data_IF_522542589941
#
_entry.id   IF_522542589941
#
_cell.length_a   1.000
_cell.length_b   1.000
_cell.length_c   1.000
_cell.angle_alpha   90.00
_cell.angle_beta   90.00
_cell.angle_gamma   90.00
#
_symmetry.space_group_name_H-M   'P 1'
#
loop_
_entity.id
_entity.type
_entity.pdbx_description
1 polymer ?
#
# COMPACT_ATOMS: atom_id res chain seq x y z
N UNK A 1 23.34 -40.58 11.12
CA UNK A 1 22.72 -39.06 10.60
C UNK A 1 20.99 -39.71 11.63
N UNK A 2 20.49 -38.47 11.76
CA UNK A 2 18.90 -39.07 12.64
C UNK A 2 18.27 -39.65 11.67
N UNK A 3 18.42 -39.74 10.05
CA UNK A 3 16.87 -40.52 9.15
C UNK A 3 17.77 -41.85 9.45
N UNK A 4 18.85 -42.02 9.80
CA UNK A 4 18.99 -43.69 9.44
C UNK A 4 18.69 -44.23 10.47
N UNK A 5 19.23 -43.64 11.83
CA UNK A 5 18.52 -43.97 13.03
C UNK A 5 17.37 -44.63 13.49
N UNK A 6 16.39 -43.23 12.72
CA UNK A 6 15.20 -43.11 12.73
C UNK A 6 14.61 -44.45 11.72
N UNK A 7 15.14 -44.39 10.62
CA UNK A 7 14.35 -45.50 9.59
C UNK A 7 14.71 -47.10 10.05
N UNK A 8 15.96 -46.99 10.99
CA UNK A 8 16.65 -48.47 11.52
C UNK A 8 15.37 -48.93 12.81
N UNK A 9 14.91 -47.95 13.61
CA UNK A 9 13.96 -48.41 14.85
C UNK A 9 12.76 -48.04 14.36
N UNK A 10 12.28 -47.55 12.97
CA UNK A 10 10.87 -47.90 12.79
C UNK A 10 10.70 -48.32 11.44
N UNK A 11 9.89 -49.06 11.60
CA UNK A 11 9.44 -49.86 10.74
C UNK A 11 8.17 -49.00 9.57
N UNK A 12 8.05 -48.04 9.40
CA UNK A 12 7.35 -46.91 8.84
C UNK A 12 7.61 -46.84 7.21
N UNK A 13 6.74 -47.28 6.13
CA UNK A 13 6.97 -47.43 5.12
C UNK A 13 6.92 -45.92 4.17
N UNK A 14 6.73 -45.06 5.32
CA UNK A 14 6.22 -43.19 4.35
C UNK A 14 7.48 -43.06 4.05
N UNK A 15 7.61 -41.75 2.87
CA UNK A 15 8.47 -41.63 2.86
C UNK A 15 8.61 -40.28 4.25
N UNK A 16 9.44 -39.83 4.20
CA UNK A 16 9.92 -38.64 5.31
C UNK A 16 10.45 -37.95 4.81
N UNK A 17 10.24 -36.63 5.25
CA UNK A 17 11.31 -35.54 5.15
C UNK A 17 11.68 -34.74 6.35
N UNK A 18 12.98 -34.88 6.12
CA UNK A 18 14.25 -34.41 6.88
C UNK A 18 14.77 -33.04 7.09
N UNK A 19 15.18 -32.44 7.94
CA UNK A 19 15.41 -31.11 7.88
C UNK A 19 16.71 -31.39 7.23
N UNK A 20 16.59 -29.69 6.80
CA UNK A 20 17.93 -29.10 6.26
C UNK A 20 18.99 -29.24 6.40
N UNK A 21 19.82 -30.04 5.79
CA UNK A 21 21.00 -30.06 6.20
C UNK A 21 22.30 -30.05 4.75
N UNK A 22 23.63 -30.01 4.87
CA UNK A 22 24.54 -30.12 3.49
C UNK A 22 24.84 -31.49 3.03
N UNK A 23 24.62 -31.76 1.85
CA UNK A 23 24.93 -32.83 1.20
C UNK A 23 26.37 -32.97 1.51
N UNK A 24 26.84 -34.58 1.57
CA UNK A 24 28.05 -34.96 1.70
C UNK A 24 29.10 -34.80 0.58
N UNK A 25 28.38 -34.90 -0.63
CA UNK A 25 29.02 -35.19 -2.23
C UNK A 25 28.80 -33.93 -2.59
N UNK A 26 28.24 -32.88 -2.73
CA UNK A 26 28.11 -31.84 -3.29
C UNK A 26 28.43 -30.31 -2.53
N UNK A 27 28.17 -30.56 -0.83
CA UNK A 27 28.68 -29.63 0.08
C UNK A 27 27.34 -28.64 0.11
N UNK A 28 26.08 -28.19 -0.70
CA UNK A 28 25.18 -27.70 -0.89
C UNK A 28 24.17 -27.68 0.31
N UNK A 29 23.43 -26.95 0.56
CA UNK A 29 22.17 -27.01 1.41
C UNK A 29 21.27 -27.91 0.82
N UNK A 30 20.27 -28.24 1.38
CA UNK A 30 19.97 -29.27 0.94
C UNK A 30 18.29 -30.05 1.57
N UNK A 31 17.31 -30.58 1.55
CA UNK A 31 16.02 -31.28 2.21
C UNK A 31 16.11 -32.66 1.60
N UNK A 32 16.53 -33.47 2.67
CA UNK A 32 16.55 -35.21 2.50
C UNK A 32 14.19 -35.23 2.39
N UNK A 33 14.50 -36.16 1.63
CA UNK A 33 13.60 -37.04 1.44
C UNK A 33 13.83 -38.52 1.57
N UNK A 34 13.93 -39.20 3.09
CA UNK A 34 13.93 -40.52 2.81
C UNK A 34 13.08 -41.51 3.14
N UNK A 35 13.45 -42.70 2.49
CA UNK A 35 12.63 -44.07 2.50
C UNK A 35 13.09 -45.00 3.26
N UNK A 36 12.86 -46.07 3.76
CA UNK A 36 13.32 -47.48 4.33
C UNK A 36 13.47 -48.27 3.56
N UNK A 37 14.29 -49.06 3.28
CA UNK A 37 14.49 -50.70 2.56
C UNK A 37 14.47 -51.55 3.64
N UNK A 38 13.62 -52.30 3.27
CA UNK A 38 13.29 -53.52 3.70
C UNK A 38 13.84 -54.82 3.09
N UNK A 39 14.70 -55.84 3.80
CA UNK A 39 14.55 -56.85 2.98
C UNK A 39 13.22 -57.37 3.29
N UNK A 40 13.22 -58.75 2.41
CA UNK A 40 12.02 -59.83 2.15
C UNK A 40 11.64 -60.50 3.27
N UNK A 41 12.28 -60.50 4.67
CA UNK A 41 11.97 -60.92 5.72
C UNK A 41 11.60 -59.67 6.77
N UNK A 42 11.50 -58.67 6.50
CA UNK A 42 10.94 -57.18 6.88
C UNK A 42 11.67 -56.98 7.59
N UNK A 43 13.08 -56.91 7.44
CA UNK A 43 14.49 -56.80 8.62
C UNK A 43 15.15 -54.89 8.00
N UNK A 44 15.58 -54.26 8.81
CA UNK A 44 16.18 -53.17 7.94
C UNK A 44 17.35 -53.31 7.41
N UNK A 45 17.19 -53.24 6.04
CA UNK A 45 18.45 -53.40 4.78
C UNK A 45 18.72 -52.19 4.72
N UNK A 46 18.41 -50.92 4.72
CA UNK A 46 19.19 -49.55 4.50
C UNK A 46 18.10 -48.48 4.43
N UNK A 47 18.45 -47.26 3.49
CA UNK A 47 17.99 -45.95 3.10
C UNK A 47 18.04 -45.78 1.60
N UNK A 48 16.90 -45.74 1.46
CA UNK A 48 16.84 -44.63 0.17
C UNK A 48 16.73 -43.09 0.47
N UNK A 49 17.46 -42.29 -0.31
CA UNK A 49 17.64 -41.02 -0.07
C UNK A 49 17.71 -40.06 -1.20
N UNK A 50 17.10 -39.22 -1.59
CA UNK A 50 16.71 -38.24 -2.74
C UNK A 50 17.27 -36.88 -1.78
N UNK A 51 17.72 -36.13 -2.66
CA UNK A 51 18.20 -34.58 -2.12
C UNK A 51 17.38 -33.52 -3.23
N UNK A 52 16.16 -33.18 -2.25
CA UNK A 52 16.04 -31.52 -3.18
C UNK A 52 16.69 -30.48 -2.56
N UNK A 53 17.27 -30.03 -3.65
CA UNK A 53 18.08 -28.62 -3.76
C UNK A 53 17.17 -27.31 -3.66
N UNK A 54 17.45 -26.70 -2.77
CA UNK A 54 17.07 -25.67 -2.29
C UNK A 54 16.79 -24.14 -3.51
N UNK A 55 17.42 -24.46 -4.65
CA UNK A 55 17.61 -23.93 -5.92
C UNK A 55 16.02 -24.00 -6.50
N UNK A 56 15.57 -25.41 -6.24
CA UNK A 56 14.34 -25.56 -7.13
C UNK A 56 13.34 -24.94 -6.34
N UNK A 57 13.32 -24.74 -5.20
CA UNK A 57 12.34 -23.89 -4.44
C UNK A 57 12.46 -22.50 -4.93
N UNK A 58 13.48 -21.63 -4.93
CA UNK A 58 13.96 -20.59 -5.29
C UNK A 58 13.10 -20.38 -6.61
N UNK A 59 13.27 -21.05 -7.90
CA UNK A 59 12.75 -20.77 -8.85
C UNK A 59 11.65 -20.87 -9.28
N UNK A 60 11.00 -22.17 -8.51
CA UNK A 60 9.51 -22.22 -8.20
C UNK A 60 8.36 -21.14 -7.50
N UNK A 61 9.25 -20.72 -6.64
CA UNK A 61 8.35 -19.66 -5.86
C UNK A 61 8.79 -18.01 -6.35
N UNK A 62 9.62 -18.04 -7.11
CA UNK A 62 10.39 -16.64 -7.81
C UNK A 62 9.53 -16.43 -9.05
N UNK A 63 8.62 -17.14 -9.74
CA UNK A 63 7.58 -16.82 -10.65
C UNK A 63 6.54 -16.46 -9.44
N UNK A 64 5.98 -16.60 -8.29
CA UNK A 64 5.12 -16.12 -7.58
C UNK A 64 5.14 -14.50 -7.72
N UNK A 65 4.29 -13.25 -7.88
CA UNK A 65 4.42 -12.10 -7.23
C UNK A 65 3.99 -11.77 -5.62
N UNK A 66 4.29 -11.69 -5.17
CA UNK A 66 4.02 -11.88 -3.43
C UNK A 66 4.60 -9.99 -3.19
N UNK A 67 4.41 -9.44 -4.03
CA UNK A 67 5.45 -8.10 -3.65
C UNK A 67 6.60 -7.97 -3.42
N UNK A 68 7.15 -6.77 -3.21
CA UNK A 68 8.86 -6.20 -3.24
C UNK A 68 8.81 -6.72 -1.82
N UNK A 69 8.31 -6.67 -0.35
CA UNK A 69 8.13 -7.19 0.92
C UNK A 69 7.56 -8.43 1.18
N UNK A 70 7.16 -8.96 0.52
CA UNK A 70 6.50 -10.47 0.30
C UNK A 70 7.53 -11.76 0.89
N UNK A 71 6.31 -12.26 1.33
CA UNK A 71 7.05 -13.52 2.29
C UNK A 71 6.22 -14.98 1.89
N UNK A 72 7.17 -15.82 1.22
CA UNK A 72 7.11 -17.29 0.83
C UNK A 72 7.92 -18.16 1.72
N UNK A 73 7.20 -18.79 2.85
CA UNK A 73 7.46 -19.73 3.81
C UNK A 73 7.52 -21.28 3.53
N UNK A 74 8.01 -22.18 3.53
CA UNK A 74 7.77 -23.68 3.71
C UNK A 74 8.58 -24.14 4.82
N UNK A 75 7.75 -24.33 5.76
CA UNK A 75 8.18 -25.05 7.45
C UNK A 75 7.44 -26.74 7.40
N UNK A 76 8.11 -27.40 8.29
CA UNK A 76 7.77 -28.47 9.31
C UNK A 76 7.00 -27.73 9.81
N UNK A 77 5.76 -29.20 10.68
CA UNK A 77 5.13 -29.19 11.47
C UNK A 77 5.49 -28.75 13.02
N UNK A 78 7.01 -29.23 12.79
CA UNK A 78 7.68 -28.87 14.53
C UNK A 78 7.88 -27.14 14.50
N UNK A 79 8.04 -26.54 13.11
CA UNK A 79 8.31 -25.06 12.99
C UNK A 79 9.54 -24.97 12.69
N UNK A 80 10.24 -26.14 11.88
CA UNK A 80 11.66 -25.88 11.16
C UNK A 80 11.82 -25.45 9.74
N UNK A 81 11.50 -24.36 9.28
CA UNK A 81 12.01 -23.62 8.19
C UNK A 81 12.98 -24.71 7.08
N UNK A 82 11.74 -25.02 6.40
CA UNK A 82 12.91 -25.50 4.92
C UNK A 82 13.44 -24.76 3.58
N UNK A 83 12.30 -23.38 3.51
CA UNK A 83 12.66 -22.18 2.13
C UNK A 83 11.98 -21.21 2.87
N UNK A 84 12.31 -19.89 2.22
CA UNK A 84 11.88 -18.64 2.49
C UNK A 84 12.44 -18.15 1.51
N UNK A 85 11.50 -17.87 0.62
CA UNK A 85 11.73 -16.50 -0.20
C UNK A 85 11.53 -15.06 0.08
N UNK A 86 12.28 -13.62 0.81
CA UNK A 86 13.54 -13.85 -0.11
C UNK A 86 14.24 -14.79 0.71
N UNK A 87 15.71 -15.64 -0.27
CA UNK A 87 16.00 -16.26 0.48
C UNK A 87 17.21 -15.74 1.26
N UNK A 88 16.95 -16.27 2.66
CA UNK A 88 17.78 -16.53 3.64
C UNK A 88 18.70 -17.53 3.98
N UNK A 89 19.88 -17.84 4.01
CA UNK A 89 20.40 -19.31 4.31
C UNK A 89 20.51 -19.00 5.64
N UNK A 90 20.59 -18.43 6.66
CA UNK A 90 21.11 -17.96 8.08
C UNK A 90 19.36 -18.56 8.90
N UNK A 91 18.74 -18.44 7.87
CA UNK A 91 16.87 -19.05 8.51
C UNK A 91 16.50 -20.54 8.24
N UNK A 92 17.27 -20.61 7.25
CA UNK A 92 16.91 -22.43 7.04
C UNK A 92 17.15 -23.21 7.90
N UNK A 93 16.54 -23.95 8.48
CA UNK A 93 16.54 -24.79 9.35
C UNK A 93 16.50 -24.50 10.70
N UNK A 94 16.24 -23.03 10.86
CA UNK A 94 15.86 -22.44 12.53
C UNK A 94 14.64 -23.06 12.79
N UNK A 95 14.15 -22.84 13.68
CA UNK A 95 12.79 -22.72 14.32
C UNK A 95 11.69 -22.11 14.67
N UNK A 96 10.81 -21.72 13.84
CA UNK A 96 10.25 -20.84 14.02
C UNK A 96 8.28 -21.05 15.14
N UNK A 97 8.71 -22.42 15.76
CA UNK A 97 7.03 -23.02 16.00
C UNK A 97 6.47 -21.90 17.00
N UNK A 98 7.01 -21.11 17.84
CA UNK A 98 6.19 -19.90 18.77
C UNK A 98 6.48 -18.18 18.05
N UNK A 99 6.22 -18.35 16.92
CA UNK A 99 6.42 -17.27 15.76
C UNK A 99 4.74 -17.05 15.66
N UNK A 100 4.50 -16.25 15.27
CA UNK A 100 2.63 -15.43 15.02
C UNK A 100 2.15 -16.48 14.05
N UNK A 101 2.35 -17.07 13.64
CA UNK A 101 1.93 -18.04 12.18
C UNK A 101 1.34 -19.35 12.58
N UNK A 102 2.13 -19.81 13.43
CA UNK A 102 2.23 -21.14 14.34
C UNK A 102 1.03 -21.00 15.44
N UNK A 103 1.43 -19.93 16.11
CA UNK A 103 0.60 -19.98 16.68
C UNK A 103 -1.30 -19.37 16.04
N UNK A 104 -1.15 -19.23 14.69
CA UNK A 104 -2.78 -18.67 14.21
C UNK A 104 -3.17 -20.66 13.88
N UNK A 105 -1.45 -21.04 13.04
CA UNK A 105 -1.87 -22.44 13.04
C UNK A 105 -2.54 -23.38 14.06
N UNK A 106 -2.22 -23.63 15.29
CA UNK A 106 -2.50 -23.72 16.00
C UNK A 106 -4.29 -24.17 16.88
N UNK A 107 -4.37 -22.74 16.85
CA UNK A 107 -5.46 -21.71 16.91
C UNK A 107 -6.88 -21.93 16.02
N UNK A 108 -6.38 -21.95 14.66
CA UNK A 108 -7.24 -21.63 13.34
C UNK A 108 -7.69 -22.73 12.82
N UNK A 109 -6.84 -23.83 12.57
CA UNK A 109 -6.66 -25.29 11.86
C UNK A 109 -5.70 -25.06 11.07
N UNK A 110 -6.02 -25.80 10.20
CA UNK A 110 -5.58 -26.20 8.89
C UNK A 110 -5.44 -25.17 7.67
N UNK A 111 -5.76 -24.40 7.80
CA UNK A 111 -5.61 -22.94 7.23
C UNK A 111 -6.18 -21.63 7.40
N UNK A 112 -5.47 -20.83 7.48
CA UNK A 112 -6.27 -19.06 7.70
C UNK A 112 -5.31 -18.13 7.21
N UNK A 113 -5.82 -17.31 7.40
CA UNK A 113 -5.61 -15.36 6.69
C UNK A 113 -5.47 -14.62 8.16
N UNK A 114 -4.74 -13.89 8.49
CA UNK A 114 -4.54 -12.80 9.92
C UNK A 114 -3.60 -11.78 9.53
N UNK A 115 -3.72 -10.42 9.90
CA UNK A 115 -2.40 -9.58 9.59
C UNK A 115 -1.47 -10.33 10.99
N UNK A 116 -0.19 -10.41 10.83
CA UNK A 116 0.64 -10.92 11.52
C UNK A 116 2.15 -10.34 11.39
N UNK A 117 2.70 -9.90 12.94
CA UNK A 117 4.09 -9.58 13.07
C UNK A 117 4.85 -10.96 12.73
N UNK A 118 5.36 -10.86 11.91
CA UNK A 118 6.83 -11.61 11.55
C UNK A 118 8.33 -12.04 12.49
N UNK A 119 8.26 -13.53 13.18
CA UNK A 119 9.09 -13.36 13.84
C UNK A 119 10.27 -12.94 13.44
N UNK A 120 10.68 -13.03 12.44
CA UNK A 120 12.16 -13.14 11.25
C UNK A 120 12.39 -11.92 10.99
N UNK A 121 11.59 -10.59 11.00
CA UNK A 121 12.06 -9.34 10.83
C UNK A 121 11.32 -8.71 11.22
N UNK A 122 10.30 -8.74 11.94
CA UNK A 122 9.20 -7.68 12.85
C UNK A 122 8.63 -6.65 11.82
N UNK A 123 7.87 -7.64 10.58
CA UNK A 123 7.41 -6.76 9.61
C UNK A 123 5.84 -6.87 10.01
N UNK A 124 5.02 -6.40 10.04
CA UNK A 124 3.39 -6.52 9.93
C UNK A 124 3.17 -6.66 8.68
N UNK A 125 2.92 -7.86 8.58
CA UNK A 125 2.14 -8.48 7.23
C UNK A 125 0.69 -9.60 7.19
N UNK A 126 0.11 -9.12 6.21
CA UNK A 126 -1.18 -10.34 6.11
C UNK A 126 -0.77 -11.68 5.68
N UNK A 127 -0.52 -12.54 6.73
CA UNK A 127 -0.58 -13.84 6.32
C UNK A 127 -1.31 -14.73 5.51
N UNK A 128 -1.25 -15.56 4.99
CA UNK A 128 -2.16 -16.57 4.43
C UNK A 128 -1.40 -17.42 4.64
N UNK A 129 -1.73 -18.94 5.02
CA UNK A 129 -1.28 -19.94 5.04
C UNK A 129 -1.95 -21.62 5.09
N UNK A 130 -1.00 -22.26 4.74
CA UNK A 130 -2.04 -23.79 4.75
C UNK A 130 -1.22 -25.00 5.08
N UNK A 131 -1.13 -25.93 5.70
CA UNK A 131 -1.11 -26.85 6.22
C UNK A 131 -1.44 -28.12 5.15
N UNK A 132 -0.62 -28.93 4.64
CA UNK A 132 -0.53 -30.00 3.56
C UNK A 132 -1.01 -31.56 4.27
N UNK A 133 -2.50 -31.67 3.56
CA UNK A 133 -3.17 -33.25 4.38
C UNK A 133 -2.11 -34.65 4.27
N UNK A 134 -1.16 -34.58 3.24
CA UNK A 134 -0.53 -35.68 3.02
C UNK A 134 1.27 -35.54 3.44
N UNK A 135 1.67 -34.33 4.12
CA UNK A 135 2.72 -33.99 4.24
C UNK A 135 3.05 -32.99 5.27
N UNK A 136 3.74 -33.29 6.40
CA UNK A 136 3.87 -32.40 7.80
C UNK A 136 4.88 -31.30 6.90
N UNK A 137 3.81 -30.30 6.49
CA UNK A 137 4.32 -29.13 5.73
C UNK A 137 3.37 -28.04 5.71
N UNK A 138 3.76 -26.91 6.42
CA UNK A 138 2.58 -25.80 6.32
C UNK A 138 4.04 -25.12 5.23
N UNK A 139 2.89 -24.40 4.59
CA UNK A 139 3.02 -23.43 3.24
C UNK A 139 2.77 -22.31 4.13
N UNK A 140 2.96 -21.11 3.84
CA UNK A 140 2.43 -19.15 4.56
C UNK A 140 3.29 -18.30 2.94
N UNK A 141 2.12 -17.57 2.62
CA UNK A 141 2.44 -16.52 1.98
C UNK A 141 2.20 -15.10 2.92
N UNK A 142 2.71 -14.18 2.47
CA UNK A 142 2.41 -13.21 3.35
C UNK A 142 3.04 -11.59 2.22
N UNK A 143 2.19 -10.61 2.59
CA UNK A 143 2.02 -9.50 1.98
C UNK A 143 2.44 -8.31 3.41
N UNK A 144 3.34 -7.02 3.07
CA UNK A 144 3.09 -6.46 4.16
C UNK A 144 2.53 -5.26 3.76
N UNK A 145 1.90 -4.68 5.08
CA UNK A 145 0.68 -4.02 4.99
C UNK A 145 0.99 -2.74 4.45
N UNK A 146 2.18 -2.67 4.32
CA UNK A 146 2.63 -0.86 3.59
C UNK A 146 2.28 -1.03 1.97
N UNK A 147 2.84 -2.61 1.50
CA UNK A 147 3.11 -2.81 -0.09
C UNK A 147 1.41 -2.56 -0.34
N UNK A 148 0.48 -3.26 0.65
CA UNK A 148 -0.70 -3.33 0.35
C UNK A 148 -1.43 -2.12 0.39
N UNK A 149 -1.26 -0.87 1.40
CA UNK A 149 -1.49 0.33 0.96
C UNK A 149 -1.21 1.43 0.25
N UNK A 150 -0.22 0.85 -0.02
CA UNK A 150 0.92 1.82 -1.35
C UNK A 150 0.28 2.14 -2.54
N UNK A 151 -0.90 1.63 -3.07
CA UNK A 151 -1.65 2.25 -4.46
C UNK A 151 -2.52 2.48 -3.51
N UNK A 152 -3.37 2.43 -1.91
CA UNK A 152 -4.71 3.49 -1.61
C UNK A 152 -3.89 4.86 -1.26
N UNK A 153 -2.70 5.19 -0.55
CA UNK A 153 -2.18 5.81 0.10
C UNK A 153 -1.78 7.39 -1.57
N UNK A 154 -1.23 6.64 -2.83
CA UNK A 154 -0.84 7.38 -4.03
C UNK A 154 -2.21 7.83 -4.53
N UNK A 155 -3.76 6.79 -4.12
CA UNK A 155 -4.96 7.24 -5.06
C UNK A 155 -5.21 8.38 -3.73
N UNK A 156 -5.16 8.48 -2.60
CA UNK A 156 -5.69 9.50 -1.64
C UNK A 156 -4.86 10.56 -2.02
N UNK A 157 -3.40 10.89 -2.10
CA UNK A 157 -2.89 11.90 -2.86
C UNK A 157 -3.45 12.13 -3.88
N UNK A 158 -3.38 11.63 -4.84
CA UNK A 158 -4.03 12.12 -6.20
C UNK A 158 -5.86 12.68 -6.20
N UNK A 159 -6.61 12.22 -5.41
CA UNK A 159 -7.70 12.90 -4.67
C UNK A 159 -7.74 14.23 -4.21
N UNK A 160 -6.77 14.33 -3.33
CA UNK A 160 -6.58 15.25 -2.25
C UNK A 160 -6.03 16.31 -3.35
N UNK A 161 -5.20 15.96 -4.04
CA UNK A 161 -4.82 17.44 -5.07
C UNK A 161 -5.89 17.57 -6.02
N UNK A 162 -7.30 16.91 -6.58
CA UNK A 162 -7.85 17.42 -7.07
C UNK A 162 -9.18 18.13 -6.85
N UNK A 163 -9.32 17.89 -5.14
CA UNK A 163 -9.68 18.64 -4.08
C UNK A 163 -9.35 19.99 -3.40
N UNK A 164 -7.94 19.63 -3.27
CA UNK A 164 -7.48 21.30 -3.12
C UNK A 164 -7.26 22.28 -4.26
N UNK A 165 -7.11 21.11 -5.02
CA UNK A 165 -7.43 22.77 -6.39
C UNK A 165 -8.62 22.97 -6.93
N UNK A 166 -9.66 22.27 -6.81
CA UNK A 166 -11.07 22.53 -6.76
C UNK A 166 -11.61 23.53 -5.77
N UNK A 167 -11.02 23.35 -4.77
CA UNK A 167 -11.54 24.39 -3.37
C UNK A 167 -10.84 25.49 -4.23
N UNK A 168 -9.78 25.52 -4.33
CA UNK A 168 -8.61 26.75 -4.62
C UNK A 168 -9.26 27.39 -5.34
N UNK A 169 -9.70 26.76 -6.89
CA UNK A 169 -10.24 27.65 -8.09
C UNK A 169 -11.71 28.59 -7.80
N UNK A 170 -12.52 27.42 -6.84
CA UNK A 170 -13.86 28.30 -6.16
C UNK A 170 -13.42 29.49 -5.49
N UNK A 171 -12.59 29.53 -4.35
CA UNK A 171 -11.93 30.12 -3.18
C UNK A 171 -11.33 31.88 -4.58
N UNK A 172 -10.73 31.33 -5.48
CA UNK A 172 -10.53 32.02 -6.18
C UNK A 172 -11.52 32.73 -7.41
N UNK A 173 -12.14 32.11 -7.53
CA UNK A 173 -13.55 32.78 -8.13
C UNK A 173 -14.06 34.00 -7.30
N UNK A 174 -14.51 32.91 -6.12
CA UNK A 174 -15.00 34.40 -4.79
C UNK A 174 -14.29 35.40 -4.80
N UNK A 175 -13.31 34.98 -4.46
CA UNK A 175 -12.72 36.44 -5.11
C UNK A 175 -12.12 37.66 -5.36
N UNK A 176 -12.10 37.35 -6.92
CA UNK A 176 -12.54 37.75 -7.96
C UNK A 176 -13.40 38.54 -8.09
N UNK A 177 -14.93 37.78 -7.91
CA UNK A 177 -15.64 38.07 -7.79
C UNK A 177 -16.25 39.32 -6.54
N UNK A 178 -15.83 39.27 -6.00
CA UNK A 178 -15.34 39.96 -4.56
C UNK A 178 -14.82 41.58 -5.03
N UNK A 179 -13.85 40.88 -5.31
CA UNK A 179 -13.42 42.59 -6.35
C UNK A 179 -13.92 43.08 -7.38
N UNK A 180 -14.63 42.39 -8.31
CA UNK A 180 -15.61 43.07 -9.54
C UNK A 180 -16.40 43.71 -8.60
N UNK A 181 -17.18 43.48 -7.79
CA UNK A 181 -18.03 43.94 -7.10
C UNK A 181 -17.45 45.22 -6.38
N UNK A 182 -16.45 45.27 -5.48
CA UNK A 182 -16.10 46.34 -5.18
C UNK A 182 -15.68 47.57 -6.34
N UNK A 183 -14.89 47.16 -7.15
CA UNK A 183 -14.54 47.91 -8.11
C UNK A 183 -15.94 48.96 -9.04
N UNK A 184 -16.64 47.54 -9.11
CA UNK A 184 -18.04 48.37 -9.52
C UNK A 184 -19.20 49.28 -8.60
N UNK A 185 -18.76 48.99 -7.64
CA UNK A 185 -19.70 49.55 -6.28
C UNK A 185 -18.80 51.37 -6.57
N UNK A 186 -17.31 51.11 -6.32
CA UNK A 186 -16.50 52.57 -6.53
C UNK A 186 -16.93 53.67 -8.36
N UNK A 187 -16.73 52.57 -9.09
CA UNK A 187 -17.34 53.02 -10.54
C UNK A 187 -18.48 53.75 -10.41
N UNK A 188 -19.42 53.15 -9.88
CA UNK A 188 -20.29 53.96 -9.78
C UNK A 188 -20.74 55.37 -8.72
N UNK A 189 -20.31 54.96 -7.53
CA UNK A 189 -19.91 56.12 -6.99
C UNK A 189 -19.44 57.58 -7.63
N UNK A 190 -18.47 57.14 -8.16
CA UNK A 190 -17.58 58.13 -9.62
C UNK A 190 -18.15 58.64 -10.49
N UNK A 191 -19.26 57.50 -10.88
CA UNK A 191 -20.12 57.91 -12.15
C UNK A 191 -21.26 59.39 -11.30
N UNK A 192 -21.83 58.63 -9.88
CA UNK A 192 -22.87 59.51 -9.77
C UNK A 192 -22.48 61.38 -9.43
N UNK A 193 -21.48 60.86 -8.33
CA UNK A 193 -20.73 62.03 -8.44
C UNK A 193 -20.30 63.25 -9.80
N UNK A 194 -20.11 62.74 -11.15
CA UNK A 194 -19.49 63.27 -11.86
C UNK A 194 -21.05 64.00 -12.38
N UNK A 195 -22.23 63.03 -12.42
CA UNK A 195 -23.81 63.08 -13.14
C UNK A 195 -23.99 64.79 -12.11
N UNK A 196 -23.46 64.49 -10.83
CA UNK A 196 -23.99 65.21 -9.80
C UNK A 196 -23.03 66.48 -10.20
N UNK A 197 -21.98 66.52 -10.59
CA UNK A 197 -21.48 67.84 -11.07
C UNK A 197 -21.83 68.10 -12.07
N UNK A 198 -22.08 67.60 -13.47
CA UNK A 198 -22.70 68.04 -14.25
C UNK A 198 -24.23 68.95 -14.19
N UNK A 199 -24.79 68.06 -13.73
CA UNK A 199 -25.81 68.61 -13.23
C UNK A 199 -26.23 70.30 -12.62
N UNK A 200 -25.09 70.44 -11.55
CA UNK A 200 -24.71 71.42 -10.95
C UNK A 200 -24.17 72.70 -11.93
N UNK A 201 -23.21 71.83 -12.69
CA UNK A 201 -23.33 73.18 -13.92
C UNK A 201 -24.01 73.32 -14.97
N UNK A 202 -25.22 72.43 -15.20
CA UNK A 202 -26.14 72.59 -16.55
C UNK A 202 -27.34 73.83 -15.79
N UNK A 203 -27.26 73.53 -14.11
CA UNK A 203 -27.89 75.12 -13.89
C UNK A 203 -27.21 76.17 -13.63
N UNK A 204 -26.29 75.91 -13.40
CA UNK A 204 -25.63 77.08 -13.26
C UNK A 204 -25.55 77.71 -14.45
N UNK A 205 -25.15 77.32 -15.88
CA UNK A 205 -24.94 77.58 -17.20
C UNK A 205 -26.02 78.35 -17.19
N UNK A 206 -27.31 77.57 -16.95
CA UNK A 206 -28.66 77.97 -17.11
C UNK A 206 -28.94 79.55 -16.67
N UNK A 207 -28.71 79.84 -14.98
CA UNK A 207 -28.66 81.23 -14.60
C UNK A 207 -28.12 81.82 -14.76
N UNK A 208 -26.87 81.71 -15.41
CA UNK A 208 -25.85 82.70 -16.41
C UNK A 208 -26.56 82.99 -17.64
N UNK A 209 -27.35 82.34 -18.28
CA UNK A 209 -28.07 82.72 -19.41
C UNK A 209 -29.32 83.56 -19.62
N UNK A 210 -29.87 83.33 -18.32
CA UNK A 210 -30.77 83.86 -17.74
C UNK A 210 -31.08 84.84 -17.26
N UNK A 211 -29.66 85.62 -17.01
CA UNK A 211 -29.30 86.57 -16.07
C UNK A 211 -27.94 87.25 -16.50
N UNK A 212 -28.05 88.54 -17.13
CA UNK A 212 -27.12 89.34 -17.58
C UNK A 212 -26.00 89.43 -16.67
N UNK A 213 -24.84 89.58 -17.06
CA UNK A 213 -23.70 89.62 -16.16
C UNK A 213 -23.37 90.92 -15.74
N UNK A 214 -23.82 92.09 -16.31
CA UNK A 214 -22.95 93.28 -16.04
C UNK A 214 -24.27 94.20 -15.16
N UNK A 215 -25.52 93.62 -14.96
CA UNK A 215 -26.67 94.55 -14.44
C UNK A 215 -27.50 93.31 -13.67
N UNK A 216 -27.19 92.47 -13.57
CA UNK A 216 -28.15 90.98 -12.31
C UNK A 216 -29.59 91.47 -12.75
N UNK A 217 -29.87 91.62 -14.21
CA UNK A 217 -31.30 91.67 -14.50
C UNK A 217 -31.29 90.45 -15.44
N UNK A 218 -32.82 89.97 -15.65
CA UNK A 218 -33.30 88.54 -16.50
C UNK A 218 -32.56 89.46 -17.77
N UNK A 219 -31.77 88.40 -18.71
CA UNK A 219 -31.73 88.24 -19.85
C UNK A 219 -32.95 88.02 -20.79
N UNK A 220 -32.62 88.63 -22.36
CA UNK A 220 -34.25 88.97 -22.98
C UNK A 220 -34.20 87.43 -23.50
N UNK A 221 -33.86 86.41 -23.21
CA UNK A 221 -34.10 85.07 -23.66
C UNK A 221 -35.26 84.57 -22.62
N UNK A 222 -35.17 84.91 -21.69
CA UNK A 222 -35.94 85.05 -20.41
C UNK A 222 -37.78 84.94 -20.94
N UNK A 223 -37.94 85.86 -21.72
CA UNK A 223 -39.05 86.09 -21.92
C UNK A 223 -39.53 85.69 -23.67
N UNK A 224 -39.11 84.90 -24.24
CA UNK A 224 -39.43 84.93 -25.60
C UNK A 224 -39.94 83.74 -25.68
N UNK A 225 -39.97 82.75 -24.15
CA UNK A 225 -40.53 80.94 -24.08
C UNK A 225 -41.80 81.84 -23.15
#
# INVERSE_FOLDING_TARGET
REYFRYHMQHADRGARIGKPLYSRSTGTLMIPVTHRIDRPDGSFAGVAMASLRLEFFARFYDSFDVGQTGVILLAMDDGTVLYRRPFKAEVVGTNIADGAVFDLYRKAGTAGTAMLVAKIDGIERLYSYRHLDHFPLLVATAQSKDEILQEWWIAVAKMSCVVVFAVGMLAWGMHRMIRQLRVREALEDELRAARAALELRNVTLRQLADSDALTGLANRRRFDD
#
